data_IF_513067921741
#
_entry.id   IF_513067921741
#
_cell.length_a   1.000
_cell.length_b   1.000
_cell.length_c   1.000
_cell.angle_alpha   90.00
_cell.angle_beta   90.00
_cell.angle_gamma   90.00
#
_symmetry.space_group_name_H-M   'P 1'
#
loop_
_entity.id
_entity.type
_entity.pdbx_description
1 polymer ?
#
# COMPACT_ATOMS: atom_id res chain seq x y z
N UNK A 1 -6.42 9.31 1.31
CA UNK A 1 -5.95 8.69 1.18
C UNK A 1 -6.50 7.56 1.54
N UNK A 2 -6.86 6.26 0.08
CA UNK A 2 -7.25 5.06 0.75
C UNK A 2 -6.45 4.21 1.10
N UNK A 3 -6.35 3.70 2.77
CA UNK A 3 -5.52 3.50 3.16
C UNK A 3 -4.97 1.83 2.82
N UNK A 4 -3.95 1.41 3.09
CA UNK A 4 -3.60 0.13 2.22
C UNK A 4 -4.16 -1.12 3.09
N UNK A 5 -5.01 -1.22 3.89
CA UNK A 5 -5.62 -1.76 4.23
C UNK A 5 -7.39 -1.97 3.12
N UNK A 6 -7.46 -0.81 2.74
CA UNK A 6 -8.97 -0.72 1.83
C UNK A 6 -8.94 -1.22 0.87
N UNK A 7 -7.48 -1.05 0.29
CA UNK A 7 -7.04 -1.24 -1.22
C UNK A 7 -7.15 -2.78 -0.94
N UNK A 8 -6.85 -3.37 -0.43
CA UNK A 8 -6.50 -5.00 -0.01
C UNK A 8 -7.81 -5.56 0.12
N UNK A 9 -8.78 -4.93 0.84
CA UNK A 9 -10.05 -5.37 1.24
C UNK A 9 -10.81 -5.11 -0.26
N UNK A 10 -10.48 -4.21 -1.49
CA UNK A 10 -11.41 -4.11 -2.35
C UNK A 10 -10.34 -5.25 -3.68
N UNK A 11 -9.45 -5.38 -3.47
CA UNK A 11 -8.74 -6.56 -4.14
C UNK A 11 -9.31 -7.40 -4.13
N UNK A 12 -9.39 -8.18 -2.56
CA UNK A 12 -10.46 -9.50 -1.99
C UNK A 12 -11.63 -9.20 -2.81
N UNK A 13 -12.36 -8.46 -2.67
CA UNK A 13 -13.86 -8.54 -3.10
C UNK A 13 -13.54 -8.77 -4.89
N UNK A 14 -12.90 -8.34 -5.46
CA UNK A 14 -12.83 -8.25 -7.29
C UNK A 14 -12.23 -9.60 -7.48
N UNK A 15 -11.37 -10.03 -6.50
CA UNK A 15 -10.70 -11.47 -6.76
C UNK A 15 -11.59 -12.42 -6.76
N UNK A 16 -12.34 -12.41 -5.61
CA UNK A 16 -13.77 -13.04 -5.02
C UNK A 16 -14.60 -13.13 -6.57
N UNK A 17 -15.27 -11.86 -7.18
CA UNK A 17 -16.09 -11.93 -8.58
C UNK A 17 -14.83 -12.35 -9.43
N UNK A 18 -13.67 -12.30 -9.43
CA UNK A 18 -13.10 -12.61 -11.04
C UNK A 18 -12.88 -14.06 -10.71
N UNK A 19 -13.46 -15.09 -9.79
CA UNK A 19 -12.97 -16.75 -9.14
C UNK A 19 -14.58 -17.33 -9.69
N UNK A 20 -15.29 -16.37 -9.06
CA UNK A 20 -17.26 -16.25 -9.32
C UNK A 20 -17.33 -16.39 -10.84
N UNK A 21 -16.61 -15.90 -11.49
CA UNK A 21 -17.03 -15.66 -12.81
C UNK A 21 -18.24 -14.72 -12.82
N UNK A 22 -18.07 -14.31 -14.32
CA UNK A 22 -19.02 -13.36 -14.87
C UNK A 22 -19.34 -12.86 -16.43
N UNK A 23 -19.96 -12.30 -16.86
CA UNK A 23 -19.39 -11.99 -18.28
C UNK A 23 -18.53 -11.62 -18.74
N UNK A 24 -18.20 -11.87 -20.00
CA UNK A 24 -16.69 -11.27 -20.40
C UNK A 24 -16.34 -9.92 -20.52
N UNK A 25 -17.63 -8.77 -20.18
CA UNK A 25 -17.74 -7.82 -20.22
C UNK A 25 -17.45 -7.39 -18.69
N UNK A 26 -18.10 -7.99 -17.43
CA UNK A 26 -17.79 -7.43 -16.49
C UNK A 26 -16.24 -8.27 -15.62
N UNK A 27 -16.06 -9.32 -16.13
CA UNK A 27 -14.71 -10.25 -16.56
C UNK A 27 -13.59 -8.66 -16.53
N UNK A 28 -13.61 -8.31 -18.00
CA UNK A 28 -12.74 -7.07 -18.54
C UNK A 28 -12.56 -5.96 -17.45
N UNK A 29 -13.69 -5.24 -16.89
CA UNK A 29 -14.15 -4.27 -15.85
C UNK A 29 -13.16 -5.07 -14.34
N UNK A 30 -13.53 -6.32 -14.01
CA UNK A 30 -13.18 -6.53 -13.15
C UNK A 30 -11.58 -6.52 -13.18
N UNK A 31 -10.82 -7.10 -14.05
CA UNK A 31 -9.50 -7.06 -14.48
C UNK A 31 -8.94 -6.18 -14.57
N UNK A 32 -9.51 -4.67 -15.35
CA UNK A 32 -9.18 -3.42 -15.34
C UNK A 32 -8.78 -2.68 -13.58
N UNK A 33 -10.11 -2.93 -12.94
CA UNK A 33 -10.22 -2.19 -11.63
C UNK A 33 -9.30 -3.39 -10.59
N UNK A 34 -8.89 -4.30 -11.23
CA UNK A 34 -7.87 -5.01 -10.22
C UNK A 34 -6.26 -4.78 -10.43
N UNK A 35 -6.26 -4.48 -11.41
CA UNK A 35 -4.71 -4.00 -12.01
C UNK A 35 -4.74 -2.54 -11.75
N UNK A 36 -5.39 -1.24 -11.40
CA UNK A 36 -5.63 -0.15 -11.17
C UNK A 36 -5.30 -0.26 -9.46
N UNK A 37 -5.93 -1.28 -8.92
CA UNK A 37 -5.93 -1.42 -6.91
C UNK A 37 -4.48 -1.76 -6.63
N UNK A 38 -3.72 -2.78 -7.49
CA UNK A 38 -2.48 -3.54 -7.58
C UNK A 38 -1.55 -2.41 -7.61
N UNK A 39 -1.43 -1.58 -8.64
CA UNK A 39 -0.91 0.18 -8.46
C UNK A 39 -1.07 0.97 -7.37
N UNK A 40 -2.81 0.94 -6.92
CA UNK A 40 -2.53 2.12 -5.54
C UNK A 40 -1.51 1.59 -4.66
N UNK A 41 -1.99 -0.51 -4.41
CA UNK A 41 -1.49 -1.00 -3.26
C UNK A 41 0.25 -0.38 -3.32
N UNK A 42 0.80 -0.69 -4.72
CA UNK A 42 2.32 -0.63 -4.83
C UNK A 42 2.54 0.61 -4.26
N UNK A 43 2.11 1.80 -4.69
CA UNK A 43 2.57 3.16 -4.35
C UNK A 43 2.15 3.19 -2.69
N UNK A 44 0.98 2.87 -2.17
CA UNK A 44 0.72 3.17 -1.27
C UNK A 44 1.38 2.22 -0.41
N UNK A 45 1.69 1.20 -0.12
CA UNK A 45 3.31 0.32 0.45
C UNK A 45 4.55 1.06 0.58
N UNK A 46 4.66 1.59 -0.27
CA UNK A 46 5.98 2.44 -0.84
C UNK A 46 6.00 3.56 -0.40
N UNK A 47 4.79 4.82 0.24
CA UNK A 47 4.65 5.85 0.61
C UNK A 47 4.71 5.20 2.46
N UNK A 48 4.06 4.43 2.84
CA UNK A 48 4.11 4.05 3.91
C UNK A 48 5.47 3.65 4.83
N UNK A 49 6.56 2.60 3.42
CA UNK A 49 7.67 1.86 3.74
C UNK A 49 8.94 3.79 3.74
N UNK A 50 8.25 5.17 2.79
CA UNK A 50 9.59 5.87 3.11
C UNK A 50 8.82 6.59 4.43
N UNK A 51 7.36 7.12 4.46
CA UNK A 51 7.22 7.30 5.96
C UNK A 51 8.00 6.73 7.28
N UNK A 52 8.11 5.59 7.04
CA UNK A 52 8.47 4.52 8.39
C UNK A 52 10.23 4.66 8.25
N UNK A 53 10.90 4.93 6.83
CA UNK A 53 12.46 5.43 7.56
C UNK A 53 12.66 6.81 7.48
N UNK A 54 11.78 7.98 6.94
CA UNK A 54 12.44 8.88 8.07
C UNK A 54 11.55 8.94 9.39
N UNK A 55 10.75 8.58 9.80
CA UNK A 55 10.48 8.24 11.01
C UNK A 55 11.94 7.61 11.88
N UNK A 56 12.03 6.67 11.06
CA UNK A 56 13.47 6.02 12.01
C UNK A 56 14.66 6.58 12.06
N UNK A 57 14.83 7.49 10.73
CA UNK A 57 15.86 8.70 10.79
C UNK A 57 15.73 9.85 11.34
N UNK A 58 14.58 10.15 12.27
CA UNK A 58 14.33 10.86 13.34
C UNK A 58 14.54 11.04 14.71
N UNK A 59 14.54 9.75 14.85
CA UNK A 59 15.03 8.94 16.25
C UNK A 59 16.44 9.05 16.20
N UNK A 60 17.34 9.41 15.74
CA UNK A 60 18.55 8.84 15.78
C UNK A 60 19.66 9.96 16.09
N UNK A 61 19.15 11.10 16.80
CA UNK A 61 20.13 12.72 17.11
C UNK A 61 20.05 13.17 18.32
N UNK A 62 19.15 12.37 19.43
CA UNK A 62 19.39 12.90 20.69
C UNK A 62 20.26 11.89 21.42
N UNK A 63 21.51 11.75 22.03
CA UNK A 63 22.26 11.45 23.23
C UNK A 63 23.47 11.21 22.95
N UNK A 64 24.58 11.64 23.82
CA UNK A 64 25.83 11.98 23.75
C UNK A 64 27.07 13.05 23.59
N UNK A 65 27.05 14.23 24.10
CA UNK A 65 28.00 14.97 24.96
C UNK A 65 28.81 13.96 25.34
N UNK A 66 30.12 14.26 25.03
CA UNK A 66 31.40 14.31 26.04
C UNK A 66 31.89 15.61 25.54
N UNK A 67 31.74 16.43 26.85
CA UNK A 67 32.38 17.17 26.75
C UNK A 67 34.14 17.13 28.00
N UNK A 68 34.75 16.42 27.03
CA UNK A 68 36.20 16.43 28.07
C UNK A 68 36.74 17.40 27.44
N UNK A 69 37.51 18.12 28.88
CA UNK A 69 38.27 19.44 28.65
C UNK A 69 39.56 18.87 28.82
#
# INVERSE_FOLDING_TARGET
>A
MTSVKDIKSKLAEITGKLTAGGTNAQMKEWYQEYNKLNEELKAAEAAEAAEAAKATSSNGFEDGIPTNG
#
